data_IF_125701481839
#
_entry.id   IF_125701481839
#
_cell.length_a   1.000
_cell.length_b   1.000
_cell.length_c   1.000
_cell.angle_alpha   90.00
_cell.angle_beta   90.00
_cell.angle_gamma   90.00
#
_symmetry.space_group_name_H-M   'P 1'
#
loop_
_entity.id
_entity.type
_entity.pdbx_description
1 polymer ?
#
# COMPACT_ATOMS: atom_id res chain seq x y z
N UNK A 1 24.37 -62.85 -13.97
CA UNK A 1 24.70 -62.18 -14.37
C UNK A 1 23.86 -60.96 -13.60
N UNK A 2 24.91 -60.14 -13.10
CA UNK A 2 24.40 -58.90 -12.20
C UNK A 2 24.46 -57.84 -13.15
N UNK A 3 22.89 -57.41 -12.22
CA UNK A 3 21.99 -55.89 -12.37
C UNK A 3 22.84 -54.54 -12.49
N UNK A 4 23.64 -53.87 -13.62
CA UNK A 4 23.72 -52.82 -13.55
C UNK A 4 22.85 -51.75 -13.04
N UNK A 5 22.57 -51.15 -12.21
CA UNK A 5 21.65 -50.18 -12.51
C UNK A 5 22.24 -48.89 -13.20
N UNK A 6 20.99 -48.48 -14.32
CA UNK A 6 21.35 -47.62 -14.97
C UNK A 6 21.36 -46.36 -14.46
N UNK A 7 21.84 -45.51 -14.92
CA UNK A 7 22.09 -44.12 -13.80
C UNK A 7 20.63 -43.36 -14.80
N UNK A 8 19.59 -42.76 -13.82
CA UNK A 8 18.52 -42.06 -14.08
C UNK A 8 19.19 -40.58 -14.47
N UNK A 9 18.55 -40.78 -15.67
CA UNK A 9 18.78 -39.29 -16.32
C UNK A 9 18.04 -38.21 -15.67
N UNK A 10 18.18 -37.33 -14.62
CA UNK A 10 17.43 -36.02 -14.12
C UNK A 10 17.50 -35.97 -12.68
N UNK A 11 18.95 -35.60 -12.55
CA UNK A 11 18.98 -34.76 -11.08
C UNK A 11 20.23 -33.42 -11.78
N UNK A 12 19.96 -32.65 -12.45
CA UNK A 12 20.99 -31.33 -12.49
C UNK A 12 22.00 -31.29 -10.95
N UNK A 13 22.60 -31.93 -11.19
CA UNK A 13 23.33 -31.71 -9.35
C UNK A 13 23.26 -30.43 -8.59
N UNK A 14 21.77 -30.86 -7.86
CA UNK A 14 21.42 -29.74 -6.91
C UNK A 14 22.73 -28.65 -6.38
N UNK A 15 23.77 -29.52 -5.78
CA UNK A 15 25.31 -29.02 -5.54
C UNK A 15 25.61 -27.53 -6.57
N UNK A 16 25.75 -28.52 -7.86
CA UNK A 16 26.46 -27.71 -9.47
C UNK A 16 25.26 -26.46 -9.31
N UNK A 17 24.37 -26.24 -9.07
CA UNK A 17 22.90 -25.66 -9.34
C UNK A 17 23.26 -24.45 -8.46
N UNK A 18 23.21 -24.77 -6.53
CA UNK A 18 23.69 -23.65 -5.75
C UNK A 18 24.79 -22.88 -5.83
N UNK A 19 25.73 -23.87 -6.72
CA UNK A 19 27.62 -22.79 -6.93
C UNK A 19 26.96 -21.98 -7.91
N UNK A 20 26.20 -22.29 -9.27
CA UNK A 20 25.35 -21.51 -10.19
C UNK A 20 25.38 -20.01 -9.80
N UNK A 21 24.14 -19.95 -8.70
CA UNK A 21 23.08 -19.10 -8.36
C UNK A 21 23.92 -18.25 -7.07
N UNK A 22 24.75 -18.81 -5.98
CA UNK A 22 26.05 -18.11 -5.53
C UNK A 22 26.88 -16.98 -6.37
N UNK A 23 27.02 -17.85 -7.75
CA UNK A 23 28.19 -16.89 -8.81
C UNK A 23 27.56 -15.76 -9.16
N UNK A 24 25.55 -15.80 -9.37
CA UNK A 24 24.90 -15.44 -9.95
C UNK A 24 24.85 -14.16 -8.80
N UNK A 25 24.52 -14.29 -8.32
CA UNK A 25 24.16 -13.14 -6.99
C UNK A 25 25.51 -12.37 -6.48
N UNK A 26 26.69 -13.12 -6.84
CA UNK A 26 27.88 -12.35 -6.47
C UNK A 26 28.21 -11.29 -7.78
N UNK A 27 27.97 -11.71 -8.64
CA UNK A 27 27.91 -10.74 -10.08
C UNK A 27 26.74 -9.08 -9.68
N UNK A 28 25.99 -9.33 -8.82
CA UNK A 28 25.45 -8.37 -8.63
C UNK A 28 26.01 -7.21 -7.65
N UNK A 29 27.12 -7.48 -7.23
CA UNK A 29 28.04 -6.43 -6.51
C UNK A 29 29.31 -5.93 -7.38
N UNK A 30 29.25 -7.11 -8.58
CA UNK A 30 30.44 -6.72 -10.03
C UNK A 30 30.24 -5.20 -10.41
N UNK A 31 31.16 -4.29 -10.74
CA UNK A 31 31.08 -3.46 -11.37
C UNK A 31 31.14 -2.82 -12.87
N UNK A 32 31.95 -4.39 -13.05
CA UNK A 32 32.21 -4.85 -14.40
C UNK A 32 31.53 -5.82 -15.40
N UNK A 33 30.06 -6.14 -14.29
CA UNK A 33 29.07 -6.73 -15.23
C UNK A 33 27.71 -5.58 -15.45
N UNK A 34 27.30 -5.96 -16.87
CA UNK A 34 26.71 -5.04 -17.26
C UNK A 34 25.26 -5.53 -16.22
N UNK A 35 24.31 -4.04 -16.29
CA UNK A 35 22.81 -4.50 -15.36
C UNK A 35 22.16 -5.41 -16.39
N UNK A 36 21.78 -5.50 -18.11
CA UNK A 36 21.07 -6.21 -18.59
C UNK A 36 21.21 -7.73 -18.59
N UNK A 37 22.48 -8.17 -17.99
CA UNK A 37 23.31 -9.38 -17.16
C UNK A 37 23.24 -9.69 -16.16
N UNK A 38 23.15 -8.89 -15.24
CA UNK A 38 22.84 -9.01 -13.97
C UNK A 38 20.99 -9.42 -14.00
N UNK A 39 20.58 -8.75 -14.59
CA UNK A 39 19.35 -8.87 -14.34
C UNK A 39 18.79 -10.40 -14.87
N UNK A 40 19.11 -10.69 -16.18
CA UNK A 40 18.99 -12.10 -16.49
C UNK A 40 19.37 -13.12 -15.50
N UNK A 41 20.83 -12.91 -15.05
CA UNK A 41 21.03 -13.76 -14.22
C UNK A 41 20.33 -14.13 -12.85
N UNK A 42 19.86 -12.75 -12.53
CA UNK A 42 18.19 -12.58 -11.48
C UNK A 42 17.09 -13.10 -11.45
N UNK A 43 16.61 -13.12 -12.69
CA UNK A 43 15.45 -13.88 -13.23
C UNK A 43 15.47 -15.32 -13.38
N UNK A 44 16.60 -15.95 -13.84
CA UNK A 44 17.27 -17.03 -13.78
C UNK A 44 17.44 -17.80 -12.52
N UNK A 45 17.73 -16.73 -11.31
CA UNK A 45 17.54 -17.15 -9.73
C UNK A 45 16.19 -17.57 -9.36
N UNK A 46 14.64 -16.24 -9.83
CA UNK A 46 14.05 -16.34 -9.33
C UNK A 46 12.99 -17.16 -9.98
N UNK A 47 13.46 -17.59 -11.35
CA UNK A 47 12.21 -18.48 -11.46
C UNK A 47 12.63 -20.05 -10.72
N UNK A 48 13.92 -20.33 -11.04
CA UNK A 48 14.28 -21.83 -9.69
C UNK A 48 14.26 -21.40 -8.53
N UNK A 49 13.83 -20.35 -7.96
CA UNK A 49 14.07 -19.90 -6.58
C UNK A 49 13.41 -21.06 -5.59
N UNK A 50 12.43 -21.97 -5.82
CA UNK A 50 11.49 -23.45 -4.86
C UNK A 50 12.69 -24.18 -5.19
N UNK A 51 13.81 -24.55 -5.69
CA UNK A 51 14.53 -25.64 -5.95
C UNK A 51 15.64 -24.80 -5.28
N UNK A 52 15.86 -23.64 -4.77
CA UNK A 52 16.97 -23.43 -3.58
C UNK A 52 16.22 -23.63 -2.22
N UNK A 53 14.89 -23.27 -1.82
CA UNK A 53 13.94 -23.21 -0.63
C UNK A 53 14.21 -25.00 -0.02
N UNK A 54 14.34 -25.65 -1.05
CA UNK A 54 14.05 -27.59 -1.02
C UNK A 54 15.51 -27.70 -0.63
N UNK A 55 16.41 -27.12 -0.94
CA UNK A 55 17.88 -28.35 -0.75
C UNK A 55 18.35 -27.80 0.39
N UNK A 56 18.94 -29.15 1.11
CA UNK A 56 19.50 -28.87 2.36
C UNK A 56 20.47 -27.66 2.61
N UNK A 57 21.15 -27.18 1.47
CA UNK A 57 22.33 -26.38 1.47
C UNK A 57 21.11 -24.86 1.61
N UNK A 58 20.20 -24.58 1.75
CA UNK A 58 19.40 -23.24 1.66
C UNK A 58 20.02 -22.54 2.72
N UNK A 59 20.07 -22.83 4.33
CA UNK A 59 20.67 -21.61 5.16
C UNK A 59 22.04 -21.58 5.14
N UNK A 60 23.16 -21.85 4.44
CA UNK A 60 23.42 -21.67 3.85
C UNK A 60 23.68 -20.83 3.03
N UNK A 61 23.05 -20.95 1.79
CA UNK A 61 22.77 -19.91 0.90
C UNK A 61 22.36 -18.60 0.96
N UNK A 62 21.17 -18.45 2.02
CA UNK A 62 20.59 -17.34 2.88
C UNK A 62 21.76 -16.44 3.49
N UNK A 63 22.63 -17.02 4.02
CA UNK A 63 24.13 -16.51 4.86
C UNK A 63 24.60 -15.54 3.45
N UNK A 64 25.00 -16.01 2.59
CA UNK A 64 25.98 -15.70 1.53
C UNK A 64 25.05 -14.61 0.74
N UNK A 65 23.83 -14.97 0.36
CA UNK A 65 23.31 -14.17 -0.53
C UNK A 65 22.55 -12.41 0.31
N UNK A 66 21.94 -12.66 1.14
CA UNK A 66 21.14 -11.46 1.58
C UNK A 66 22.07 -10.18 2.21
N UNK A 67 23.37 -10.78 2.59
CA UNK A 67 24.01 -9.48 2.45
C UNK A 67 24.43 -9.43 1.47
N UNK A 68 24.83 -10.13 0.24
CA UNK A 68 24.66 -9.29 -1.31
C UNK A 68 23.56 -8.25 -1.61
N UNK A 69 22.26 -9.12 -1.55
CA UNK A 69 20.93 -8.51 -1.93
C UNK A 69 20.97 -7.14 -1.34
N UNK A 70 21.34 -7.02 -0.05
CA UNK A 70 21.61 -6.03 0.88
C UNK A 70 22.64 -4.85 0.31
N UNK A 71 23.41 -5.06 0.31
CA UNK A 71 24.38 -4.19 -0.46
C UNK A 71 24.03 -3.67 -1.81
N UNK A 72 24.19 -4.54 -2.52
CA UNK A 72 23.39 -3.79 -4.15
C UNK A 72 22.34 -3.24 -3.84
N UNK A 73 21.43 -3.30 -3.14
CA UNK A 73 20.15 -2.50 -3.14
C UNK A 73 20.78 -1.28 -2.02
N UNK A 74 21.36 -1.31 -1.05
CA UNK A 74 21.76 -0.19 -0.49
C UNK A 74 22.66 0.95 -1.29
N UNK A 75 23.76 0.63 -2.03
CA UNK A 75 24.81 1.04 -2.50
C UNK A 75 24.83 1.63 -3.82
N UNK A 76 23.58 0.98 -4.57
CA UNK A 76 23.23 1.32 -5.92
C UNK A 76 21.77 2.28 -6.07
N UNK A 77 22.29 3.26 -7.13
CA UNK A 77 21.44 4.30 -7.12
C UNK A 77 19.68 3.43 -7.85
N UNK A 78 18.96 4.55 -6.61
CA UNK A 78 17.44 4.71 -6.99
C UNK A 78 16.76 4.74 -8.56
N UNK A 79 16.57 4.24 -9.19
CA UNK A 79 15.86 4.60 -10.26
C UNK A 79 13.81 4.40 -10.32
N UNK A 80 13.20 5.48 -11.43
CA UNK A 80 12.39 5.80 -11.27
C UNK A 80 11.81 6.12 -13.08
N UNK A 81 12.55 5.06 -13.60
CA UNK A 81 12.06 5.07 -14.85
C UNK A 81 11.76 3.04 -15.23
N UNK A 82 10.86 2.70 -15.51
CA UNK A 82 10.69 1.17 -15.91
C UNK A 82 11.45 0.31 -16.54
N UNK A 83 11.54 0.93 -17.38
CA UNK A 83 12.27 0.62 -18.59
C UNK A 83 13.91 0.08 -18.26
N UNK A 84 14.57 0.88 -17.45
CA UNK A 84 15.85 0.58 -16.94
C UNK A 84 15.78 -0.27 -16.49
N UNK A 85 16.80 -1.45 -16.48
CA UNK A 85 17.67 -2.67 -16.27
C UNK A 85 18.07 -2.59 -14.75
N UNK A 86 18.55 -1.48 -14.25
CA UNK A 86 18.76 -1.21 -13.06
C UNK A 86 17.24 -1.47 -11.79
N UNK A 87 16.21 -0.61 -12.28
CA UNK A 87 14.71 -0.52 -12.13
C UNK A 87 14.23 -1.96 -11.47
N UNK A 88 14.53 -2.62 -12.98
CA UNK A 88 13.88 -3.78 -12.84
C UNK A 88 14.55 -4.62 -11.98
N UNK A 89 15.91 -4.75 -11.86
CA UNK A 89 16.64 -5.26 -11.35
C UNK A 89 16.69 -5.08 -9.41
N UNK A 90 16.40 -4.21 -9.36
CA UNK A 90 15.96 -3.95 -7.79
C UNK A 90 14.86 -4.43 -7.44
N UNK A 91 13.68 -3.90 -8.22
CA UNK A 91 12.24 -4.61 -7.91
C UNK A 91 12.44 -6.17 -8.05
N UNK A 92 13.09 -6.76 -8.88
CA UNK A 92 12.95 -8.43 -8.69
C UNK A 92 13.79 -8.73 -7.38
N UNK A 93 15.21 -8.25 -6.98
CA UNK A 93 15.66 -8.65 -5.79
C UNK A 93 14.79 -8.44 -4.36
N UNK A 94 13.93 -7.39 -4.75
CA UNK A 94 12.69 -7.13 -3.19
C UNK A 94 11.61 -8.09 -3.49
N UNK A 95 11.80 -8.52 -4.67
CA UNK A 95 10.28 -9.88 -5.42
C UNK A 95 11.05 -11.26 -4.42
N UNK A 96 12.52 -11.83 -4.63
CA UNK A 96 13.25 -12.65 -4.53
C UNK A 96 13.12 -12.24 -2.91
N UNK A 97 13.58 -11.43 -2.24
CA UNK A 97 13.48 -11.43 -0.93
C UNK A 97 11.95 -11.42 -0.17
N UNK A 98 11.44 -11.13 -0.73
CA UNK A 98 9.52 -11.30 -0.58
C UNK A 98 9.61 -13.16 -0.50
N UNK A 99 9.88 -13.45 -1.43
CA UNK A 99 9.46 -14.83 -1.08
C UNK A 99 10.25 -15.88 -0.57
N UNK A 100 11.34 -15.20 0.11
CA UNK A 100 12.09 -16.01 1.09
C UNK A 100 11.30 -16.46 1.69
N UNK A 101 10.82 -17.73 2.27
CA UNK A 101 10.50 -18.77 3.52
C UNK A 101 10.80 -17.81 4.83
N UNK A 102 9.76 -17.66 5.62
CA UNK A 102 9.99 -16.99 6.86
C UNK A 102 10.13 -18.02 8.24
N UNK A 103 11.30 -18.68 7.82
CA UNK A 103 11.71 -19.89 8.52
C UNK A 103 12.77 -19.32 9.88
N UNK A 104 12.98 -20.42 10.17
CA UNK A 104 14.08 -20.40 11.65
C UNK A 104 15.54 -20.07 10.24
N UNK A 105 15.51 -20.37 9.58
CA UNK A 105 16.75 -20.10 8.72
C UNK A 105 17.19 -18.72 7.93
N UNK A 106 15.75 -18.01 7.80
CA UNK A 106 15.44 -16.46 7.98
C UNK A 106 15.80 -15.79 8.77
N UNK A 107 15.50 -16.20 10.41
CA UNK A 107 15.14 -15.32 11.59
C UNK A 107 16.54 -14.49 11.72
N UNK A 108 17.91 -15.15 11.66
CA UNK A 108 19.36 -14.46 12.06
C UNK A 108 19.15 -13.00 10.82
N UNK A 109 18.65 -12.59 9.82
CA UNK A 109 19.07 -12.12 8.45
C UNK A 109 17.65 -11.17 9.04
N UNK A 110 16.70 -11.28 9.36
CA UNK A 110 15.59 -10.79 9.74
C UNK A 110 15.45 -8.99 10.19
N UNK A 111 16.50 -8.81 10.85
CA UNK A 111 16.91 -7.57 11.35
C UNK A 111 17.61 -6.66 10.55
N UNK A 112 18.44 -7.41 9.69
CA UNK A 112 19.07 -6.32 8.92
C UNK A 112 17.98 -6.28 7.58
N UNK A 113 17.40 -7.03 6.98
CA UNK A 113 16.01 -6.86 5.91
C UNK A 113 15.42 -5.69 6.60
N UNK A 114 14.77 -5.83 7.72
CA UNK A 114 13.79 -5.13 8.50
C UNK A 114 14.22 -3.05 7.86
N UNK A 115 15.67 -3.20 8.72
CA UNK A 115 16.42 -2.17 8.75
C UNK A 115 16.64 -1.35 7.73
N UNK A 116 16.99 -2.02 6.28
CA UNK A 116 16.88 -1.40 4.98
C UNK A 116 15.34 -1.33 4.45
N UNK A 117 14.92 -2.14 4.59
CA UNK A 117 13.27 -2.15 4.34
C UNK A 117 12.35 -0.76 4.70
N UNK A 118 13.03 -0.38 5.95
CA UNK A 118 12.21 0.91 6.93
C UNK A 118 12.61 1.93 6.06
N UNK A 119 13.91 1.99 5.51
CA UNK A 119 14.54 2.93 5.00
C UNK A 119 14.44 3.27 3.40
N UNK A 120 13.93 2.58 3.03
CA UNK A 120 13.15 2.29 1.47
C UNK A 120 12.13 3.13 1.39
N UNK A 121 11.55 3.04 2.69
CA UNK A 121 9.79 3.92 2.38
C UNK A 121 9.82 5.25 2.29
N UNK A 122 10.93 5.77 2.86
CA UNK A 122 11.48 7.52 2.48
C UNK A 122 11.86 7.83 0.51
N UNK A 123 12.93 6.70 0.35
CA UNK A 123 13.81 7.09 -0.91
C UNK A 123 13.23 6.32 -2.02
N UNK A 124 12.66 5.35 -2.24
CA UNK A 124 12.20 4.34 -3.35
C UNK A 124 10.88 4.90 -3.91
N UNK A 125 11.21 4.11 -4.89
CA UNK A 125 10.09 4.06 -6.30
C UNK A 125 8.73 3.54 -5.34
N UNK A 126 7.58 4.05 -6.16
CA UNK A 126 6.07 3.26 -5.65
C UNK A 126 6.05 1.89 -5.74
N UNK A 127 6.54 1.23 -6.71
CA UNK A 127 6.69 -0.45 -6.92
C UNK A 127 7.60 -0.80 -5.76
N UNK A 128 8.30 -0.55 -5.50
CA UNK A 128 9.42 -1.09 -4.67
C UNK A 128 9.40 -0.64 -2.87
N UNK A 129 8.89 0.40 -2.95
CA UNK A 129 8.14 0.96 -1.38
C UNK A 129 6.60 -0.30 -1.32
N UNK A 130 6.05 -0.64 -2.23
CA UNK A 130 4.79 -1.34 -1.98
C UNK A 130 5.44 -2.76 -1.66
N UNK A 131 6.74 -3.48 -2.00
CA UNK A 131 7.51 -4.63 -1.95
C UNK A 131 7.93 -4.56 -0.58
N UNK A 132 8.31 -3.32 -0.31
CA UNK A 132 8.96 -3.46 1.02
C UNK A 132 7.90 -3.45 2.08
N UNK A 133 6.68 -3.00 1.77
CA UNK A 133 5.74 -2.57 2.90
C UNK A 133 5.49 -4.45 3.48
N UNK A 134 5.03 -5.15 2.17
CA UNK A 134 5.05 -6.48 2.41
C UNK A 134 5.82 -7.20 3.23
N UNK A 135 7.20 -7.24 2.74
CA UNK A 135 8.39 -7.65 3.43
C UNK A 135 8.35 -7.37 5.00
N UNK A 136 7.86 -5.94 5.55
CA UNK A 136 7.92 -5.49 6.49
C UNK A 136 6.69 -6.27 7.22
N UNK A 137 5.75 -6.34 7.07
CA UNK A 137 4.27 -7.20 7.62
C UNK A 137 4.59 -8.44 7.71
N UNK A 138 5.04 -9.14 6.65
CA UNK A 138 5.40 -10.64 6.75
C UNK A 138 6.10 -10.72 8.14
N UNK A 139 7.30 -10.79 7.87
CA UNK A 139 8.71 -9.99 9.03
C UNK A 139 8.19 -10.24 10.29
N UNK A 140 7.53 -8.78 10.87
CA UNK A 140 6.92 -8.72 11.76
C UNK A 140 5.83 -9.55 12.59
N UNK A 141 5.18 -9.55 11.57
CA UNK A 141 3.78 -11.22 11.90
C UNK A 141 4.65 -12.70 12.18
N UNK A 142 5.46 -12.91 11.64
CA UNK A 142 5.77 -14.27 11.69
C UNK A 142 7.29 -14.22 13.09
N UNK A 143 7.96 -13.16 13.01
CA UNK A 143 9.75 -13.25 13.82
C UNK A 143 8.79 -12.53 15.66
N UNK A 144 7.87 -11.32 15.27
CA UNK A 144 7.67 -10.27 16.85
C UNK A 144 8.97 -9.88 16.83
N UNK A 145 9.87 -9.06 16.31
CA UNK A 145 11.17 -8.99 16.66
C UNK A 145 10.69 -7.49 18.06
N UNK A 146 11.65 -7.47 19.00
CA UNK A 146 11.77 -6.46 19.80
C UNK A 146 11.31 -5.29 19.33
N UNK A 147 10.83 -4.36 20.40
CA UNK A 147 10.65 -2.81 19.71
C UNK A 147 12.08 -2.26 19.32
N UNK A 148 11.84 -1.40 18.43
CA UNK A 148 13.50 -0.82 17.91
C UNK A 148 12.91 1.11 17.68
N UNK A 149 14.29 1.37 17.26
CA UNK A 149 14.25 3.14 16.78
C UNK A 149 13.96 2.91 15.75
N UNK A 150 13.95 2.27 14.73
CA UNK A 150 13.11 2.26 13.58
C UNK A 150 11.92 2.48 13.52
N UNK A 151 11.17 1.72 14.49
CA UNK A 151 9.41 1.85 14.57
C UNK A 151 9.05 3.29 14.92
N UNK A 152 10.03 3.75 15.63
CA UNK A 152 9.34 5.32 16.09
C UNK A 152 9.74 6.06 14.93
N UNK A 153 11.03 6.01 14.14
CA UNK A 153 10.95 6.85 12.93
C UNK A 153 10.00 6.19 12.09
N UNK A 154 9.79 5.25 11.68
CA UNK A 154 8.34 4.64 10.24
C UNK A 154 7.24 5.42 11.26
N UNK A 155 6.67 5.56 12.50
CA UNK A 155 5.88 6.30 12.86
C UNK A 155 5.48 7.65 12.63
N UNK A 156 6.72 8.55 12.76
CA UNK A 156 6.57 9.53 12.65
C UNK A 156 7.06 9.66 11.21
N UNK A 157 7.54 9.20 10.21
CA UNK A 157 7.05 9.26 8.92
C UNK A 157 6.00 8.95 8.01
N UNK A 158 5.26 8.30 8.96
CA UNK A 158 4.02 8.18 8.39
C UNK A 158 3.14 9.24 8.93
N UNK A 159 3.44 9.74 9.99
CA UNK A 159 2.70 11.16 10.36
C UNK A 159 2.90 12.05 9.47
N UNK A 160 4.41 12.37 8.80
CA UNK A 160 4.77 13.21 8.16
C UNK A 160 3.97 12.96 6.32
N UNK A 161 4.12 12.17 6.03
CA UNK A 161 3.31 11.73 5.22
C UNK A 161 2.03 12.17 5.14
N UNK A 162 1.02 12.02 6.41
CA UNK A 162 -0.05 12.79 6.68
C UNK A 162 -0.40 14.48 6.82
N UNK A 163 0.73 14.53 7.44
CA UNK A 163 0.90 16.15 7.10
C UNK A 163 0.61 16.74 5.90
N UNK A 164 1.47 16.38 5.22
CA UNK A 164 2.22 16.99 3.73
C UNK A 164 0.78 16.34 2.72
N UNK A 165 -0.41 15.61 3.07
CA UNK A 165 -0.92 15.11 2.45
C UNK A 165 -1.58 16.43 1.31
N UNK A 166 -2.50 17.27 2.10
CA UNK A 166 -3.23 18.65 1.79
C UNK A 166 -1.96 19.25 0.37
N UNK A 167 -0.81 19.10 0.74
CA UNK A 167 -0.27 19.68 -0.08
C UNK A 167 -0.28 19.02 -1.99
N UNK A 168 0.25 17.56 -1.41
CA UNK A 168 0.13 16.73 -2.56
C UNK A 168 -1.56 16.73 -3.43
N UNK A 169 -2.48 16.41 -2.71
CA UNK A 169 -3.55 16.68 -3.01
C UNK A 169 -4.17 17.93 -3.59
N UNK A 170 -3.61 19.09 -3.25
CA UNK A 170 -3.34 20.71 -4.00
C UNK A 170 -2.60 20.07 -5.30
N UNK A 171 -1.43 19.40 -5.49
CA UNK A 171 -0.56 19.28 -6.02
C UNK A 171 -1.31 18.24 -7.73
N UNK A 172 -1.37 17.61 -6.95
CA UNK A 172 -2.21 16.37 -8.37
C UNK A 172 -3.70 16.82 -8.44
N UNK A 173 -4.63 17.31 -7.99
CA UNK A 173 -5.69 17.77 -8.64
C UNK A 173 -6.28 19.13 -8.27
N UNK A 174 -5.91 19.79 -7.86
CA UNK A 174 -6.45 21.45 -7.55
C UNK A 174 -5.38 22.31 -8.60
N UNK A 175 -4.06 22.20 -8.81
CA UNK A 175 -2.98 22.74 -9.33
C UNK A 175 -1.81 21.80 -9.94
N UNK A 176 -3.07 20.84 -10.63
CA UNK A 176 -1.69 20.09 -11.86
C UNK A 176 -0.71 20.82 -12.51
N UNK A 177 0.54 19.90 -12.55
CA UNK A 177 1.40 20.67 -13.66
C UNK A 177 1.44 20.11 -14.96
N UNK A 178 1.42 20.92 -15.88
CA UNK A 178 2.01 20.29 -17.28
C UNK A 178 2.90 19.82 -17.35
N UNK A 179 3.22 18.78 -18.06
CA UNK A 179 4.43 18.01 -18.69
C UNK A 179 4.61 18.93 -19.51
N UNK A 180 5.89 19.28 -19.61
CA UNK A 180 6.14 20.17 -20.69
C UNK A 180 6.62 19.10 -22.08
N UNK A 181 5.86 19.24 -23.37
CA UNK A 181 6.62 18.21 -24.69
C UNK A 181 7.88 17.91 -24.70
N UNK A 182 7.95 16.57 -25.00
CA UNK A 182 9.60 16.62 -25.11
C UNK A 182 10.02 16.09 -23.94
N UNK A 183 9.95 16.22 -22.91
CA UNK A 183 10.38 16.04 -21.58
C UNK A 183 9.96 15.04 -20.63
N UNK A 184 11.30 14.32 -20.12
CA UNK A 184 11.17 13.48 -18.91
C UNK A 184 10.52 13.91 -17.81
N UNK A 185 9.19 13.88 -17.25
CA UNK A 185 9.07 14.86 -16.02
C UNK A 185 9.81 14.26 -14.77
N UNK A 186 10.04 14.44 -13.73
CA UNK A 186 10.71 14.66 -12.34
C UNK A 186 9.58 13.53 -11.48
N UNK A 187 10.53 12.53 -11.17
CA UNK A 187 9.51 11.72 -10.10
C UNK A 187 8.36 12.16 -8.88
N UNK A 188 8.43 13.25 -8.63
CA UNK A 188 8.06 14.03 -7.65
C UNK A 188 6.39 14.56 -8.12
N UNK A 189 6.74 15.17 -9.83
CA UNK A 189 5.69 15.76 -10.42
C UNK A 189 4.50 14.50 -10.51
N UNK A 190 4.88 13.44 -11.14
CA UNK A 190 3.65 12.20 -11.23
C UNK A 190 3.35 11.90 -10.12
N UNK A 191 1.89 11.87 -9.75
CA UNK A 191 1.35 11.30 -8.70
C UNK A 191 1.00 9.35 -8.76
N UNK A 192 1.16 9.05 -9.79
CA UNK A 192 1.33 7.54 -10.76
C UNK A 192 1.93 7.20 -12.00
N UNK A 193 1.53 5.98 -11.73
CA UNK A 193 2.71 5.36 -13.47
C UNK A 193 1.94 6.50 -14.44
N UNK A 194 3.12 6.99 -15.49
CA UNK A 194 3.07 7.85 -16.14
C UNK A 194 4.04 7.43 -17.07
N UNK A 195 3.48 7.45 -18.84
CA UNK A 195 4.50 7.20 -19.68
C UNK A 195 4.25 8.67 -20.53
N UNK A 196 5.22 9.07 -21.19
CA UNK A 196 5.53 10.13 -21.94
C UNK A 196 6.47 9.77 -23.18
N UNK A 197 5.96 10.13 -24.19
CA UNK A 197 6.91 10.03 -25.74
C UNK A 197 7.63 11.06 -25.92
N UNK A 198 9.13 10.90 -25.91
CA UNK A 198 10.44 11.68 -26.41
C UNK A 198 11.32 11.49 -27.29
N UNK A 199 10.89 12.54 -28.56
CA UNK A 199 11.92 12.63 -29.64
C UNK A 199 13.37 12.61 -29.19
N UNK A 200 13.92 11.64 -29.53
CA UNK A 200 15.51 11.71 -29.76
C UNK A 200 16.55 12.84 -30.18
N UNK A 201 15.76 13.64 -31.35
CA UNK A 201 15.94 14.68 -31.99
C UNK A 201 15.36 15.70 -32.44
N UNK A 202 14.62 16.53 -31.04
CA UNK A 202 13.43 17.75 -31.08
C UNK A 202 13.24 18.34 -31.69
N UNK A 203 14.26 18.74 -32.70
CA UNK A 203 14.70 19.52 -33.89
C UNK A 203 13.96 18.67 -35.34
N UNK A 204 13.87 17.27 -35.50
CA UNK A 204 13.39 17.10 -36.74
C UNK A 204 12.11 16.18 -36.46
N UNK A 205 11.46 16.66 -37.66
CA UNK A 205 9.60 16.30 -37.85
C UNK A 205 10.09 14.56 -37.84
N UNK A 206 10.67 13.77 -38.19
CA UNK A 206 10.91 12.49 -38.75
C UNK A 206 11.66 11.85 -37.37
N UNK A 207 11.91 12.76 -36.63
CA UNK A 207 12.93 11.81 -35.11
C UNK A 207 11.91 11.15 -34.46
N UNK A 208 12.72 9.45 -34.73
CA UNK A 208 12.62 8.51 -33.80
C UNK A 208 11.81 8.95 -32.63
N UNK A 209 11.08 8.79 -31.82
CA UNK A 209 10.13 8.69 -30.47
C UNK A 209 10.35 6.97 -29.53
N UNK A 210 11.05 7.69 -27.86
CA UNK A 210 10.81 6.48 -27.26
C UNK A 210 10.12 7.32 -26.44
N UNK A 211 9.29 6.09 -25.71
CA UNK A 211 8.19 5.88 -24.67
C UNK A 211 9.32 5.66 -23.10
N UNK A 212 9.15 6.85 -22.14
CA UNK A 212 9.47 6.63 -21.12
C UNK A 212 8.35 6.53 -20.06
N UNK A 213 8.61 5.85 -19.03
CA UNK A 213 7.60 5.27 -18.14
C UNK A 213 8.23 5.54 -16.84
N UNK A 214 7.54 6.57 -16.34
CA UNK A 214 7.77 7.39 -14.88
C UNK A 214 7.47 6.72 -13.71
N UNK A 215 7.50 6.24 -12.92
CA UNK A 215 6.97 5.39 -11.66
C UNK A 215 7.22 6.47 -10.70
N UNK A 216 6.39 7.07 -9.72
CA UNK A 216 6.30 7.93 -8.62
C UNK A 216 6.88 7.59 -7.45
N UNK A 217 7.60 8.88 -6.94
CA UNK A 217 8.27 8.35 -5.14
C UNK A 217 7.42 8.10 -4.50
N UNK A 218 8.06 6.70 -3.71
CA UNK A 218 6.73 6.08 -3.26
C UNK A 218 5.92 6.75 -1.97
N UNK A 219 6.69 8.26 -1.34
CA UNK A 219 6.63 8.64 -0.74
C UNK A 219 5.65 9.52 -0.51
N UNK A 220 5.59 9.83 -2.17
CA UNK A 220 4.02 10.70 -3.03
C UNK A 220 3.03 10.41 -3.14
N UNK A 221 3.09 8.65 -3.51
CA UNK A 221 2.27 8.01 -3.89
C UNK A 221 0.51 7.69 -3.13
N UNK A 222 -0.34 7.31 -3.41
CA UNK A 222 -1.32 7.80 -3.06
C UNK A 222 -1.76 6.09 -2.85
N UNK A 223 -1.52 4.81 -3.59
CA UNK A 223 -1.44 3.51 -3.01
C UNK A 223 -0.94 3.07 -2.28
N UNK A 224 0.64 3.72 -1.68
CA UNK A 224 1.47 4.03 -0.39
C UNK A 224 0.81 3.55 0.51
N UNK A 225 0.20 4.72 0.59
CA UNK A 225 -0.25 6.06 1.88
C UNK A 225 -1.55 5.13 1.94
N UNK A 226 -2.32 4.23 1.00
CA UNK A 226 -3.14 3.33 1.12
C UNK A 226 -3.04 1.99 1.94
N UNK A 227 -1.61 1.62 1.83
CA UNK A 227 -1.29 0.58 2.55
C UNK A 227 -0.56 0.79 3.84
N UNK A 228 -0.32 2.14 4.18
CA UNK A 228 0.61 2.02 5.20
C UNK A 228 -0.22 1.98 6.76
N UNK A 229 -1.72 2.58 6.92
CA UNK A 229 -2.50 2.37 7.78
C UNK A 229 -2.68 0.90 8.67
N UNK A 230 -2.50 -0.30 7.74
CA UNK A 230 -2.63 -1.58 8.42
C UNK A 230 -1.35 -1.98 8.96
N UNK A 231 0.07 -1.51 8.68
CA UNK A 231 1.27 -1.43 9.13
C UNK A 231 1.13 -1.09 10.61
N UNK A 232 0.74 0.57 11.11
CA UNK A 232 0.64 1.16 11.86
C UNK A 232 -0.26 0.49 13.11
N UNK A 233 -1.01 -0.31 12.59
CA UNK A 233 -2.17 -1.32 13.49
C UNK A 233 -1.12 -2.54 13.72
N UNK A 234 -0.11 -2.96 13.06
CA UNK A 234 0.39 -4.08 13.19
C UNK A 234 1.49 -3.69 14.21
N UNK A 235 2.23 -2.56 14.02
CA UNK A 235 2.70 -2.07 15.29
C UNK A 235 2.60 -2.03 16.37
N UNK A 236 0.96 -1.37 16.55
CA UNK A 236 0.05 -0.92 17.80
C UNK A 236 -0.28 -2.54 18.21
N UNK A 237 -0.58 -3.64 17.60
CA UNK A 237 -0.41 -5.24 18.02
C UNK A 237 0.49 -5.60 19.31
N UNK A 238 1.35 -5.47 18.27
CA UNK A 238 2.72 -5.88 18.76
C UNK A 238 3.38 -5.19 20.01
N UNK A 239 3.73 -3.86 19.62
CA UNK A 239 4.37 -3.32 20.68
C UNK A 239 3.17 -2.69 21.76
N UNK A 240 2.06 -1.85 21.33
CA UNK A 240 0.82 -1.59 22.59
C UNK A 240 1.28 -0.40 23.05
N UNK A 241 1.62 -0.18 24.54
CA UNK A 241 1.97 0.24 25.54
C UNK A 241 2.95 1.25 24.85
N UNK A 242 3.95 0.75 24.59
CA UNK A 242 5.35 1.45 23.86
C UNK A 242 5.50 2.04 22.99
N UNK A 243 3.98 2.24 22.23
CA UNK A 243 3.73 3.30 21.11
C UNK A 243 2.36 3.74 21.48
N UNK A 244 1.80 3.71 22.24
CA UNK A 244 0.49 4.40 22.68
C UNK A 244 0.19 5.86 22.24
N UNK A 245 1.25 6.94 22.84
CA UNK A 245 0.86 7.85 22.66
C UNK A 245 1.32 8.28 21.19
N UNK A 246 2.97 7.17 20.70
CA UNK A 246 2.72 8.25 19.06
C UNK A 246 1.27 7.58 18.36
N UNK A 247 1.08 6.53 18.76
CA UNK A 247 -0.39 6.44 17.79
C UNK A 247 -1.69 7.01 17.87
N UNK A 248 -1.35 7.80 19.34
CA UNK A 248 -2.92 8.87 19.26
C UNK A 248 -2.56 9.86 18.79
N UNK A 249 -1.37 10.35 18.19
CA UNK A 249 -1.16 11.23 17.35
C UNK A 249 -1.62 11.36 15.89
N UNK A 250 -1.76 10.33 15.38
CA UNK A 250 -2.82 9.65 14.53
C UNK A 250 -4.24 10.18 14.33
N UNK A 251 -4.83 10.25 15.22
CA UNK A 251 -6.65 10.67 15.55
C UNK A 251 -6.67 11.94 14.65
N UNK A 252 -6.17 13.34 15.10
CA UNK A 252 -6.15 14.41 14.47
C UNK A 252 -5.62 14.34 12.56
N UNK A 253 -4.80 13.73 12.83
CA UNK A 253 -4.18 13.63 11.17
C UNK A 253 -5.23 12.81 10.29
N UNK A 254 -6.06 11.73 10.71
CA UNK A 254 -6.95 10.96 10.63
C UNK A 254 -8.33 11.95 9.83
N UNK A 255 -8.63 12.38 11.09
CA UNK A 255 -9.73 13.48 10.45
C UNK A 255 -9.59 14.69 9.58
N UNK A 256 -8.23 15.26 9.95
CA UNK A 256 -7.79 15.94 8.96
C UNK A 256 -7.99 15.29 7.19
N UNK A 257 -7.63 14.07 6.95
CA UNK A 257 -7.54 13.41 5.83
C UNK A 257 -8.79 12.84 5.37
N UNK A 258 -9.62 12.46 6.07
CA UNK A 258 -10.85 11.96 5.68
C UNK A 258 -11.74 13.48 5.36
N UNK A 259 -11.38 14.52 6.34
CA UNK A 259 -12.24 15.91 5.80
C UNK A 259 -11.71 16.13 4.54
N UNK A 260 -10.18 15.92 3.68
CA UNK A 260 -10.29 16.56 2.33
C UNK A 260 -10.92 16.53 1.40
N UNK A 261 -10.76 16.91 0.79
CA UNK A 261 -11.87 17.18 -0.43
C UNK A 261 -10.95 17.60 -1.99
N UNK A 262 -11.35 17.11 -3.01
CA UNK A 262 -11.60 17.63 -4.40
C UNK A 262 -12.15 18.76 -5.02
N UNK A 263 -12.07 19.81 -4.88
CA UNK A 263 -13.13 20.88 -5.89
C UNK A 263 -13.43 20.45 -6.47
N UNK A 264 -14.89 20.86 -7.07
CA UNK A 264 -15.85 20.56 -8.25
C UNK A 264 -15.07 21.30 -9.39
N UNK A 265 -14.37 22.18 -9.27
CA UNK A 265 -13.56 22.89 -10.35
C UNK A 265 -12.16 21.72 -10.63
N UNK A 266 -11.45 21.34 -9.73
CA UNK A 266 -10.87 20.46 -10.11
C UNK A 266 -11.16 19.05 -10.25
N UNK A 267 -11.79 18.69 -10.51
CA UNK A 267 -13.04 17.55 -11.18
C UNK A 267 -13.43 17.56 -12.42
N UNK A 268 -13.10 19.04 -12.91
CA UNK A 268 -13.77 19.48 -14.21
C UNK A 268 -12.54 19.61 -15.19
N UNK A 269 -11.32 19.87 -14.53
CA UNK A 269 -10.49 20.51 -15.29
C UNK A 269 -9.77 19.14 -16.02
N UNK A 270 -9.50 19.70 -17.26
CA UNK A 270 -9.00 18.85 -18.49
C UNK A 270 -7.35 17.74 -17.82
N UNK A 271 -6.49 18.32 -16.67
CA UNK A 271 -5.66 17.11 -16.55
C UNK A 271 -6.33 16.66 -15.16
N UNK A 272 -7.36 16.69 -14.87
CA UNK A 272 -8.38 15.55 -14.04
C UNK A 272 -7.86 14.45 -14.21
N UNK A 273 -7.35 13.43 -13.40
CA UNK A 273 -7.30 11.97 -13.51
C UNK A 273 -7.91 11.09 -12.33
N UNK A 274 -8.67 10.40 -13.25
CA UNK A 274 -9.71 9.91 -12.66
C UNK A 274 -9.14 8.49 -11.73
N UNK A 275 -8.05 8.06 -12.39
CA UNK A 275 -7.29 6.61 -11.95
C UNK A 275 -6.57 7.38 -10.28
N UNK A 276 -5.72 8.23 -10.51
CA UNK A 276 -5.53 9.32 -9.04
C UNK A 276 -6.28 9.41 -7.80
N UNK A 277 -7.50 10.06 -8.63
CA UNK A 277 -8.75 10.41 -7.49
C UNK A 277 -9.34 9.18 -7.31
N UNK A 278 -9.49 7.59 -7.80
CA UNK A 278 -9.92 6.56 -7.41
C UNK A 278 -8.87 6.56 -6.06
N UNK A 279 -7.47 6.09 -6.32
CA UNK A 279 -6.57 5.85 -4.63
C UNK A 279 -6.62 6.87 -4.06
N UNK A 280 -6.88 8.31 -4.53
CA UNK A 280 -7.13 9.20 -3.60
C UNK A 280 -8.05 8.44 -2.19
N UNK A 281 -9.19 8.43 -2.83
CA UNK A 281 -10.40 7.94 -2.36
C UNK A 281 -9.90 6.32 -1.16
N UNK A 282 -9.54 5.67 -1.87
CA UNK A 282 -9.02 4.35 -1.41
C UNK A 282 -8.16 4.63 -0.46
N UNK A 283 -7.23 5.38 0.21
CA UNK A 283 -6.62 6.02 1.00
C UNK A 283 -7.18 6.61 2.55
N UNK A 284 -8.02 7.37 1.72
CA UNK A 284 -9.24 7.62 2.61
C UNK A 284 -9.82 6.91 3.34
N UNK A 285 -10.56 6.01 2.43
CA UNK A 285 -10.84 4.93 3.14
C UNK A 285 -10.45 4.11 4.07
N UNK A 286 -8.92 3.55 3.26
CA UNK A 286 -7.95 2.63 4.25
C UNK A 286 -7.55 3.47 5.87
N UNK A 287 -7.64 5.02 5.37
CA UNK A 287 -7.32 5.70 6.90
C UNK A 287 -8.85 6.03 7.87
N UNK A 288 -9.87 5.77 7.21
CA UNK A 288 -10.94 5.86 7.75
C UNK A 288 -11.06 4.47 9.17
N UNK A 289 -10.88 3.25 8.09
CA UNK A 289 -10.74 1.81 8.54
C UNK A 289 -9.27 1.66 9.38
N UNK A 290 -8.58 2.25 9.62
CA UNK A 290 -7.45 2.65 10.57
C UNK A 290 -8.08 3.18 11.72
N UNK A 291 -9.15 4.13 11.67
CA UNK A 291 -9.58 5.19 13.17
C UNK A 291 -10.77 3.61 13.30
N UNK A 292 -11.39 2.93 12.52
CA UNK A 292 -12.11 2.13 13.03
C UNK A 292 -11.71 0.63 14.15
N UNK A 293 -10.60 0.64 13.83
CA UNK A 293 -9.34 -0.19 14.52
C UNK A 293 -9.37 0.39 15.67
N UNK A 294 -9.16 1.85 15.58
CA UNK A 294 -8.26 2.41 17.44
C UNK A 294 -9.16 3.00 17.93
N UNK A 295 -10.59 3.11 17.31
CA UNK A 295 -11.56 4.01 18.24
C UNK A 295 -12.45 3.80 19.57
N UNK A 296 -11.89 2.71 20.00
CA UNK A 296 -12.11 2.02 21.09
C UNK A 296 -10.93 2.54 22.35
N UNK A 297 -9.97 2.53 21.58
CA UNK A 297 -8.64 2.52 22.31
C UNK A 297 -8.50 3.87 23.03
N UNK A 298 -8.87 5.00 21.82
CA UNK A 298 -8.68 6.47 22.38
C UNK A 298 -9.87 6.99 22.19
N UNK A 299 -11.34 6.56 22.92
CA UNK A 299 -12.82 7.17 22.45
C UNK A 299 -12.40 8.78 23.11
N UNK A 300 -12.34 9.04 24.19
CA UNK A 300 -12.01 10.50 24.43
C UNK A 300 -11.20 11.43 23.66
N UNK A 301 -10.26 11.15 23.15
CA UNK A 301 -9.99 12.00 21.78
C UNK A 301 -10.53 11.70 20.52
N UNK A 302 -11.19 10.62 20.05
CA UNK A 302 -11.77 10.54 18.85
C UNK A 302 -13.72 11.35 19.56
N UNK A 303 -13.47 11.14 20.58
CA UNK A 303 -15.12 12.18 20.77
C UNK A 303 -15.13 13.51 20.74
N UNK A 304 -13.38 13.83 21.17
CA UNK A 304 -13.29 15.65 20.45
C UNK A 304 -13.77 15.67 19.10
N UNK A 305 -13.68 15.05 17.92
CA UNK A 305 -13.67 14.98 16.52
C UNK A 305 -14.59 14.66 15.85
N UNK A 306 -15.69 14.00 16.87
CA UNK A 306 -17.17 13.24 16.14
C UNK A 306 -17.29 13.81 15.02
N UNK A 307 -17.71 15.20 14.83
CA UNK A 307 -18.59 16.15 14.09
C UNK A 307 -17.87 15.94 12.83
N UNK A 308 -16.50 16.37 12.88
CA UNK A 308 -15.53 16.04 11.73
C UNK A 308 -15.29 14.94 11.18
N UNK A 309 -15.40 13.67 12.26
CA UNK A 309 -15.31 12.15 11.52
C UNK A 309 -16.95 11.92 10.55
N UNK A 310 -17.90 12.51 11.28
CA UNK A 310 -19.13 12.23 10.42
C UNK A 310 -18.95 12.80 9.38
N UNK A 311 -18.30 14.03 9.15
CA UNK A 311 -18.42 14.98 8.17
C UNK A 311 -18.06 14.32 6.72
N UNK A 312 -16.70 14.07 7.78
CA UNK A 312 -15.98 13.11 6.47
C UNK A 312 -16.20 11.74 5.87
N UNK A 313 -17.01 11.46 6.60
CA UNK A 313 -17.66 10.12 6.71
C UNK A 313 -19.08 9.90 5.67
N UNK A 314 -19.48 11.38 5.19
CA UNK A 314 -20.97 11.33 4.62
C UNK A 314 -20.26 11.81 3.43
N UNK A 315 -19.06 12.81 3.38
CA UNK A 315 -18.25 13.42 2.13
C UNK A 315 -18.01 11.91 1.26
N UNK A 316 -17.29 10.95 2.20
CA UNK A 316 -16.39 10.00 1.15
C UNK A 316 -17.34 9.09 1.03
N UNK A 317 -18.60 9.09 1.28
CA UNK A 317 -20.05 8.34 0.91
C UNK A 317 -20.57 8.85 -0.76
N UNK A 318 -20.39 10.36 -0.33
CA UNK A 318 -20.87 11.27 -1.64
C UNK A 318 -19.81 10.63 -2.58
N UNK A 319 -18.68 10.83 -2.56
CA UNK A 319 -17.86 11.51 -3.35
C UNK A 319 -17.17 10.45 -3.91
N UNK A 320 -17.14 8.72 -3.47
CA UNK A 320 -16.98 8.17 -4.06
C UNK A 320 -17.12 7.40 -5.14
N UNK A 321 -16.47 7.30 -6.41
CA UNK A 321 -16.63 7.18 -7.61
C UNK A 321 -17.35 6.03 -8.36
N UNK A 322 -18.27 5.94 -9.32
CA UNK A 322 -18.51 5.08 -9.61
C UNK A 322 -18.60 3.88 -9.89
N UNK A 323 -17.68 3.66 -10.23
CA UNK A 323 -17.28 2.31 -10.65
C UNK A 323 -16.29 1.91 -9.82
N UNK A 324 -15.92 2.41 -8.46
CA UNK A 324 -15.35 1.79 -7.35
C UNK A 324 -16.00 1.13 -6.51
N UNK A 325 -17.10 0.14 -7.22
CA UNK A 325 -17.81 -0.38 -5.78
C UNK A 325 -17.38 -1.02 -4.63
N UNK A 326 -16.16 -2.12 -4.88
CA UNK A 326 -15.26 -2.67 -4.47
C UNK A 326 -14.87 -1.60 -2.75
N UNK A 327 -14.56 -0.24 -3.10
CA UNK A 327 -14.59 0.89 -1.94
C UNK A 327 -15.61 1.23 -1.42
N UNK A 328 -16.25 1.41 -2.23
CA UNK A 328 -18.13 1.63 -1.19
C UNK A 328 -18.16 0.75 0.03
N UNK A 329 -17.68 -0.67 -0.63
CA UNK A 329 -18.25 -2.15 0.41
C UNK A 329 -17.12 -1.51 1.52
N UNK A 330 -15.93 -1.64 1.53
CA UNK A 330 -14.89 -1.04 2.37
C UNK A 330 -15.27 0.06 3.59
N UNK A 331 -15.78 1.00 2.78
CA UNK A 331 -16.57 2.25 3.23
C UNK A 331 -17.33 1.79 4.19
N UNK A 332 -18.41 1.20 3.69
CA UNK A 332 -19.54 0.73 4.52
C UNK A 332 -19.36 -0.12 6.05
N UNK A 333 -18.23 -0.89 5.54
CA UNK A 333 -17.86 -1.70 6.60
C UNK A 333 -17.07 -1.08 7.82
N UNK A 334 -16.23 0.38 6.98
CA UNK A 334 -15.44 1.00 8.73
C UNK A 334 -16.50 1.79 9.23
N UNK A 335 -17.69 2.07 8.08
CA UNK A 335 -18.69 2.81 8.96
C UNK A 335 -19.71 2.39 9.94
N UNK A 336 -20.22 0.96 9.79
CA UNK A 336 -20.30 0.01 10.41
C UNK A 336 -19.62 -0.48 12.33
N UNK A 337 -18.33 -0.69 12.06
CA UNK A 337 -17.48 -0.66 12.67
C UNK A 337 -17.68 1.05 14.22
N UNK A 338 -16.97 2.01 13.21
CA UNK A 338 -17.34 3.07 13.87
C UNK A 338 -18.73 3.49 14.38
N UNK A 339 -19.95 3.32 14.22
CA UNK A 339 -21.15 3.67 14.66
C UNK A 339 -21.86 2.50 15.58
N UNK A 340 -21.21 1.24 15.94
CA UNK A 340 -21.20 0.24 16.46
C UNK A 340 -20.74 0.95 18.24
N UNK A 341 -19.82 1.77 17.62
CA UNK A 341 -19.14 1.98 19.32
C UNK A 341 -20.07 3.20 20.09
N UNK A 342 -19.87 2.97 20.93
CA UNK A 342 -20.42 3.79 22.08
C UNK A 342 -19.55 4.82 22.24
N UNK A 343 -19.29 6.17 21.40
CA UNK A 343 -19.02 7.49 21.38
C UNK A 343 -19.52 7.98 22.44
N UNK A 344 -20.19 7.76 23.87
CA UNK A 344 -20.61 8.19 24.94
C UNK A 344 -19.98 9.98 25.23
N UNK A 345 -20.37 10.30 24.34
CA UNK A 345 -19.63 12.11 24.67
C UNK A 345 -20.27 12.51 25.82
N UNK A 346 -19.78 12.77 27.05
CA UNK A 346 -19.86 13.39 27.62
C UNK A 346 -20.16 15.27 27.87
N UNK A 347 -20.63 15.26 26.71
CA UNK A 347 -21.24 16.67 25.92
C UNK A 347 -22.79 16.70 26.03
N UNK A 348 -23.61 16.97 26.34
CA UNK A 348 -25.14 17.91 26.85
C UNK A 348 -25.92 16.98 26.94
N UNK A 349 -26.62 17.20 28.30
CA UNK A 349 -27.72 16.83 28.92
C UNK A 349 -28.55 17.49 27.77
N UNK A 350 -29.05 17.77 26.95
CA UNK A 350 -29.99 17.83 25.56
C UNK A 350 -30.14 16.76 24.60
N UNK A 351 -31.83 17.07 24.27
CA UNK A 351 -32.19 15.74 23.46
C UNK A 351 -31.37 15.84 22.00
N UNK A 352 -30.25 16.52 22.02
CA UNK A 352 -29.38 15.90 20.81
C UNK A 352 -28.72 15.35 20.46
N UNK A 353 -28.68 13.97 21.26
CA UNK A 353 -27.88 12.49 20.83
C UNK A 353 -28.95 12.09 19.79
N UNK A 354 -30.11 11.31 20.50
CA UNK A 354 -31.06 10.73 19.59
C UNK A 354 -31.08 11.48 17.87
N UNK A 355 -31.18 12.89 18.23
CA UNK A 355 -31.28 13.51 16.73
C UNK A 355 -30.19 13.67 16.08
N UNK A 356 -28.70 13.34 16.55
CA UNK A 356 -27.47 13.20 15.77
C UNK A 356 -27.66 11.76 15.42
N UNK A 357 -27.67 10.69 16.14
CA UNK A 357 -28.06 9.23 15.84
C UNK A 357 -28.93 9.20 15.02
N UNK A 358 -30.16 9.93 14.97
CA UNK A 358 -31.20 10.09 14.05
C UNK A 358 -30.86 10.15 12.88
N UNK A 359 -30.07 11.65 12.38
CA UNK A 359 -29.43 12.05 11.31
C UNK A 359 -28.41 11.21 11.16
N UNK A 360 -27.62 10.54 11.35
CA UNK A 360 -26.73 9.52 10.76
C UNK A 360 -27.04 8.76 10.20
N UNK A 361 -28.23 7.70 11.35
CA UNK A 361 -29.18 6.57 10.43
C UNK A 361 -29.84 7.32 9.31
N UNK A 362 -30.49 8.31 9.32
CA UNK A 362 -31.37 9.08 8.37
C UNK A 362 -30.52 9.00 7.28
N UNK A 363 -29.34 9.99 7.26
CA UNK A 363 -27.80 10.04 6.01
C UNK A 363 -27.71 8.41 5.96
N UNK A 364 -27.61 7.94 6.40
CA UNK A 364 -27.24 6.49 5.92
C UNK A 364 -28.64 5.59 5.09
N UNK A 365 -29.47 5.80 5.87
CA UNK A 365 -30.90 5.36 5.20
C UNK A 365 -31.20 6.37 3.69
N UNK A 366 -31.11 7.25 3.78
CA UNK A 366 -31.69 8.01 2.45
C UNK A 366 -30.55 7.94 1.51
N UNK A 367 -29.31 7.73 2.03
CA UNK A 367 -27.87 7.24 0.87
C UNK A 367 -28.51 5.96 0.44
N UNK A 368 -29.18 5.00 1.44
CA UNK A 368 -29.21 3.74 0.74
C UNK A 368 -30.29 3.66 -0.08
N UNK A 369 -31.45 4.15 0.57
CA UNK A 369 -32.69 4.59 -0.44
C UNK A 369 -32.30 5.64 -2.02
N UNK A 370 -31.56 6.33 -1.79
CA UNK A 370 -31.21 7.35 -2.92
C UNK A 370 -30.65 6.31 -3.97
N UNK A 371 -30.01 4.72 -3.94
CA UNK A 371 -29.59 4.61 -4.64
C UNK A 371 -30.48 2.93 -4.93
N UNK A 372 -31.53 2.99 -4.06
CA UNK A 372 -32.96 2.21 -5.13
C UNK A 372 -33.30 2.62 -6.23
N UNK A 373 -32.88 3.45 -6.83
CA UNK A 373 -33.30 4.13 -8.21
C UNK A 373 -32.43 4.09 -9.40
N UNK A 374 -30.66 3.80 -8.16
CA UNK A 374 -30.58 3.07 -9.62
C UNK A 374 -30.27 1.65 -9.85
N UNK A 375 -31.20 0.75 -9.05
CA UNK A 375 -31.93 -0.34 -9.57
C UNK A 375 -32.21 -0.96 -10.59
N UNK A 376 -32.81 0.11 -11.30
CA UNK A 376 -33.43 -0.87 -12.81
C UNK A 376 -32.39 -0.37 -13.77
N UNK A 377 -31.08 -0.46 -13.28
CA UNK A 377 -30.29 -0.68 -13.97
C UNK A 377 -29.09 -1.86 -13.84
N UNK A 378 -29.13 -2.58 -12.97
CA UNK A 378 -28.77 -3.52 -12.50
C UNK A 378 -29.68 -4.94 -12.26
N UNK A 379 -29.91 -5.49 -13.21
CA UNK A 379 -30.28 -7.17 -12.78
C UNK A 379 -30.23 -7.60 -12.07
N UNK A 380 -31.46 -8.01 -11.58
CA UNK A 380 -31.56 -8.92 -9.96
C UNK A 380 -30.39 -10.13 -9.80
N UNK A 381 -29.71 -10.45 -11.01
CA UNK A 381 -28.88 -11.52 -11.10
C UNK A 381 -27.12 -11.09 -10.93
N UNK A 382 -27.09 -9.99 -10.04
CA UNK A 382 -25.40 -10.31 -9.80
C UNK A 382 -25.37 -10.26 -8.24
N UNK A 383 -24.25 -11.03 -7.95
CA UNK A 383 -23.71 -10.82 -6.35
C UNK A 383 -23.82 -10.17 -6.22
N UNK A 384 -23.46 -8.83 -6.29
CA UNK A 384 -23.75 -7.19 -5.98
C UNK A 384 -24.99 -7.12 -4.97
N UNK A 385 -26.30 -7.42 -6.05
CA UNK A 385 -27.34 -6.61 -5.49
C UNK A 385 -27.88 -7.91 -4.11
N UNK A 386 -27.30 -9.02 -4.16
CA UNK A 386 -27.13 -9.72 -2.66
C UNK A 386 -26.69 -9.29 -1.74
N UNK A 387 -25.33 -8.66 -1.78
CA UNK A 387 -24.59 -8.03 -1.15
C UNK A 387 -25.16 -6.53 -0.55
N UNK A 388 -25.54 -5.73 -1.13
CA UNK A 388 -26.71 -4.52 -0.98
C UNK A 388 -27.47 -4.80 -0.09
N UNK A 389 -28.62 -6.09 -0.47
CA UNK A 389 -29.87 -6.83 0.58
C UNK A 389 -29.07 -7.42 1.68
N UNK A 390 -28.05 -8.04 1.84
CA UNK A 390 -27.30 -8.55 2.87
C UNK A 390 -26.70 -7.83 3.99
N UNK A 391 -26.53 -6.07 3.30
CA UNK A 391 -25.60 -5.24 3.87
C UNK A 391 -26.96 -4.19 4.91
N UNK A 392 -27.89 -4.41 3.84
CA UNK A 392 -29.54 -3.73 4.82
C UNK A 392 -30.22 -4.68 5.56
N UNK A 393 -29.78 -6.03 5.44
CA UNK A 393 -30.37 -6.88 6.44
C UNK A 393 -29.29 -6.84 8.00
N UNK A 394 -28.44 -6.95 7.58
CA UNK A 394 -27.37 -6.93 8.63
C UNK A 394 -27.35 -5.44 9.54
N UNK A 395 -27.63 -4.39 8.78
CA UNK A 395 -27.84 -3.07 9.01
C UNK A 395 -29.14 -2.92 10.21
N UNK A 396 -29.89 -3.36 9.00
CA UNK A 396 -31.62 -3.75 9.94
C UNK A 396 -31.28 -4.72 11.30
N UNK A 397 -30.56 -5.61 11.48
CA UNK A 397 -30.18 -6.61 12.57
C UNK A 397 -29.98 -5.83 13.52
N UNK A 398 -28.64 -5.31 13.33
CA UNK A 398 -28.56 -3.96 14.05
C UNK A 398 -29.11 -3.44 14.78
N UNK A 399 -30.03 -2.35 13.82
CA UNK A 399 -30.94 -1.87 14.35
C UNK A 399 -32.04 -1.94 15.00
N UNK A 400 -33.09 -3.53 15.13
CA UNK A 400 -33.28 -4.71 16.13
C UNK A 400 -32.90 -4.69 17.36
N UNK A 401 -31.58 -5.31 17.12
CA UNK A 401 -30.94 -5.57 18.69
C UNK A 401 -30.64 -4.18 19.26
N UNK A 402 -31.14 -3.10 19.06
CA UNK A 402 -31.02 -1.57 19.96
C UNK A 402 -32.20 -0.99 20.51
N UNK A 403 -33.10 -2.00 19.88
CA UNK A 403 -34.77 -1.34 20.10
C UNK A 403 -35.29 -2.48 21.49
N UNK A 404 -34.39 -3.27 21.72
CA UNK A 404 -35.03 -3.81 23.50
C UNK A 404 -34.18 -3.90 23.86
#
# INVERSE_FOLDING_TARGET
MSFVPTPSPTVVDQTTLMKKYLQFVAALTDNNTPDETKLKMMQEVSENFENVTSSPQYSTFLEHIIPRFLTFLQDGEVQFLQEKPTQQLRKLVLEIIHRIPTNEHLRPHAKNILSVMFRFLEIESEENVLICLRIIIELHKQFRPPISQEIHHFLDFVKQIYKELPKVVTRYFENPQVIAENTVPSPEMVGMITSVLVKTTPEREDSETRTHTIIPRGSLSLKVLAELPIIVVLMYQLYKLNIHNAVSEFVPLIMNTIMLQVSPQARQHKLFNKELYADFIAAQIKTLSFLAYIIRIYQDLVGKYSQQMVKGMLQLLSNCPPETAHLRKELLIAAKHILTTDLRSRESSTKNENELRLKYIGALRVFLKSRQHSHDSFGLNSKVGYMLCFAEKGVANVFFSIHI
#
